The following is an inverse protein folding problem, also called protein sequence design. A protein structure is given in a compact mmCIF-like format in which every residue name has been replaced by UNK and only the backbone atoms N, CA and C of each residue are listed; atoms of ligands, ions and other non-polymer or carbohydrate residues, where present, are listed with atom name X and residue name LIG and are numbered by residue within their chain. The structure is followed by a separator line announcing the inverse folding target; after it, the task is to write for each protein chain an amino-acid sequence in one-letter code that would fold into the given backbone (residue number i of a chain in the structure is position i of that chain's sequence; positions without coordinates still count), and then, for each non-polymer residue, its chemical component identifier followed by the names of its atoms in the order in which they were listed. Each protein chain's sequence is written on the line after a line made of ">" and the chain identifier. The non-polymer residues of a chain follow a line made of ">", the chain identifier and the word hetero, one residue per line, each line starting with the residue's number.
data_IF_064686643007
#
_entry.id   IF_064686643007
#
_cell.length_a   1.000
_cell.length_b   1.000
_cell.length_c   1.000
_cell.angle_alpha   90.00
_cell.angle_beta   90.00
_cell.angle_gamma   90.00
#
_symmetry.space_group_name_H-M   'P 1'
#
loop_
_entity.id
_entity.type
_entity.pdbx_description
1 polymer ?
#
# COMPACT_ATOMS: atom_id res chain seq x y z
N UNK A 1 24.43 1.25 -19.52
CA UNK A 1 23.34 1.75 -18.54
C UNK A 1 23.08 0.99 -17.91
N UNK A 2 22.74 0.92 -16.62
CA UNK A 2 22.06 -0.18 -15.95
C UNK A 2 20.65 0.05 -16.08
N UNK A 3 19.67 -1.74 -15.79
CA UNK A 3 18.79 -1.84 -16.03
C UNK A 3 17.89 -0.71 -14.91
N UNK A 4 16.69 -0.14 -15.91
CA UNK A 4 16.19 0.96 -15.43
C UNK A 4 15.08 0.13 -14.31
N UNK A 5 15.28 0.93 -13.28
CA UNK A 5 14.47 0.93 -11.60
C UNK A 5 13.05 1.48 -11.85
N UNK A 6 12.25 1.06 -11.56
CA UNK A 6 10.86 1.61 -11.18
C UNK A 6 9.89 1.18 -10.15
N UNK A 7 9.36 1.67 -9.20
CA UNK A 7 8.31 1.39 -8.40
C UNK A 7 7.11 1.46 -8.68
N UNK A 8 6.41 0.72 -8.44
CA UNK A 8 4.61 0.93 -8.66
C UNK A 8 3.92 2.41 -8.00
N UNK A 9 4.77 2.60 -7.58
CA UNK A 9 4.51 3.96 -6.88
C UNK A 9 4.98 5.23 -8.02
N UNK A 10 6.12 4.94 -8.25
CA UNK A 10 6.94 5.75 -9.36
C UNK A 10 5.86 6.24 -11.42
N UNK A 11 5.68 4.82 -11.40
CA UNK A 11 5.01 4.74 -12.21
C UNK A 11 3.17 5.03 -12.13
N UNK A 12 2.78 5.06 -11.32
CA UNK A 12 1.38 5.59 -10.48
C UNK A 12 1.04 6.92 -10.75
N UNK A 13 2.47 7.44 -10.02
CA UNK A 13 2.75 8.60 -9.86
C UNK A 13 2.88 10.05 -11.36
N UNK A 14 4.17 9.37 -12.31
CA UNK A 14 3.93 9.21 -13.63
C UNK A 14 2.91 8.97 -14.56
N UNK A 15 1.91 8.63 -14.22
CA UNK A 15 0.62 8.30 -14.99
C UNK A 15 -0.16 9.66 -14.36
N UNK A 16 -0.64 9.83 -13.09
CA UNK A 16 -1.31 10.77 -12.85
C UNK A 16 -0.83 12.09 -13.42
N UNK A 17 0.34 12.45 -13.77
CA UNK A 17 0.74 13.71 -14.03
C UNK A 17 0.33 13.84 -15.23
N UNK A 18 0.45 13.29 -15.89
CA UNK A 18 -0.31 13.07 -17.43
C UNK A 18 -1.96 13.16 -17.98
N UNK A 19 -2.62 12.63 -16.62
CA UNK A 19 -4.29 12.61 -17.06
C UNK A 19 -4.96 13.11 -16.02
N UNK A 20 -4.66 14.05 -14.66
CA UNK A 20 -5.06 14.39 -13.56
C UNK A 20 -6.52 14.22 -13.41
N UNK A 21 -7.73 14.49 -14.49
CA UNK A 21 -8.74 14.80 -14.33
C UNK A 21 -9.37 13.77 -15.02
N UNK A 22 -8.96 12.66 -15.55
CA UNK A 22 -9.29 11.04 -16.12
C UNK A 22 -9.46 10.74 -14.55
N UNK A 23 -11.04 9.69 -14.69
CA UNK A 23 -11.23 9.07 -13.79
C UNK A 23 -10.08 7.75 -13.91
N UNK A 24 -9.79 7.48 -12.57
CA UNK A 24 -8.69 6.67 -12.14
C UNK A 24 -9.27 5.28 -11.72
N UNK A 25 -10.03 5.66 -10.98
CA UNK A 25 -11.23 4.21 -10.09
C UNK A 25 -12.33 4.45 -9.88
N UNK A 26 -13.24 3.60 -10.18
CA UNK A 26 -14.19 3.17 -9.53
C UNK A 26 -15.03 2.46 -9.06
N UNK A 27 -16.07 2.32 -7.94
CA UNK A 27 -16.22 1.51 -7.10
C UNK A 27 -17.63 2.20 -6.69
N UNK A 28 -18.96 1.28 -6.96
CA UNK A 28 -20.17 1.62 -7.19
C UNK A 28 -20.09 3.18 -7.89
N UNK A 29 -20.78 3.69 -6.66
CA UNK A 29 -21.40 5.82 -7.29
C UNK A 29 -20.19 5.95 -6.99
N UNK A 30 -18.99 5.63 -6.35
CA UNK A 30 -17.71 6.42 -6.17
C UNK A 30 -16.95 6.63 -6.98
N UNK A 31 -16.68 8.20 -8.23
CA UNK A 31 -15.55 7.45 -9.13
C UNK A 31 -14.49 8.19 -8.44
N UNK A 32 -12.92 8.09 -8.36
CA UNK A 32 -11.93 8.90 -8.25
C UNK A 32 -10.63 9.36 -9.23
N UNK A 33 -10.82 10.82 -9.61
CA UNK A 33 -9.79 11.41 -10.58
C UNK A 33 -8.36 10.38 -10.38
N UNK A 34 -7.14 10.63 -11.34
CA UNK A 34 -5.88 10.42 -11.27
C UNK A 34 -5.29 11.42 -9.57
N UNK A 35 -5.85 12.46 -10.19
CA UNK A 35 -5.31 13.63 -9.02
C UNK A 35 -5.87 13.45 -7.59
N UNK A 36 -6.73 13.13 -7.77
CA UNK A 36 -7.56 12.64 -6.70
C UNK A 36 -7.66 11.49 -5.56
N UNK A 37 -7.29 10.61 -6.81
CA UNK A 37 -6.60 9.36 -5.99
C UNK A 37 -5.07 9.43 -5.26
N UNK A 38 -4.34 10.11 -6.46
CA UNK A 38 -3.07 10.63 -6.09
C UNK A 38 -2.86 11.17 -5.15
N UNK A 39 -3.74 12.37 -4.62
CA UNK A 39 -3.33 13.35 -3.15
C UNK A 39 -3.80 12.02 -2.11
N UNK A 40 -5.03 11.36 -2.49
CA UNK A 40 -5.38 11.01 -1.40
C UNK A 40 -4.38 9.49 -0.83
N UNK A 41 -3.30 8.87 -1.50
CA UNK A 41 -2.64 8.05 -1.37
C UNK A 41 -1.44 8.70 -1.22
N UNK A 42 -0.86 10.45 -1.53
CA UNK A 42 0.27 10.47 -0.64
C UNK A 42 0.01 11.12 0.35
N UNK A 43 -1.27 11.70 1.37
CA UNK A 43 -1.69 12.27 2.42
C UNK A 43 -1.50 10.36 3.21
N UNK A 44 -2.04 9.08 2.82
CA UNK A 44 -1.71 7.80 3.74
C UNK A 44 -0.53 7.69 3.95
N UNK A 45 0.43 7.99 2.48
CA UNK A 45 1.86 7.54 2.52
C UNK A 45 2.83 8.04 3.77
N UNK A 46 2.48 9.61 4.22
CA UNK A 46 2.92 10.93 4.52
C UNK A 46 2.45 10.32 5.83
N UNK A 47 1.36 10.17 6.39
CA UNK A 47 0.95 9.47 7.64
C UNK A 47 1.85 8.29 8.28
N UNK A 48 1.86 7.17 6.94
CA UNK A 48 2.71 6.07 7.74
C UNK A 48 4.02 6.18 7.69
N UNK A 49 4.72 6.98 7.15
CA UNK A 49 6.18 7.52 7.20
C UNK A 49 6.16 8.49 8.32
N UNK A 50 5.18 9.46 8.83
CA UNK A 50 4.87 10.17 10.29
C UNK A 50 4.89 8.91 11.69
N UNK A 51 4.37 8.18 10.84
CA UNK A 51 4.13 7.09 12.40
C UNK A 51 5.88 6.25 12.31
N UNK A 52 6.64 6.50 11.63
CA UNK A 52 7.90 5.58 11.74
C UNK A 52 8.15 4.37 10.45
N UNK A 53 7.03 3.92 9.99
CA UNK A 53 6.68 3.07 9.29
C UNK A 53 7.49 3.41 7.94
N UNK A 54 8.36 2.51 7.19
CA UNK A 54 8.84 2.55 5.96
C UNK A 54 9.58 1.35 5.66
N UNK A 55 11.37 1.25 4.97
CA UNK A 55 11.92 0.86 4.85
C UNK A 55 13.35 1.24 5.49
N UNK A 56 13.42 0.02 6.46
CA UNK A 56 14.86 -0.18 7.08
C UNK A 56 15.93 -0.54 6.78
N UNK A 57 15.66 -1.53 5.83
CA UNK A 57 17.36 -2.02 5.02
C UNK A 57 16.56 -2.32 3.63
N UNK A 58 17.76 -1.71 2.79
CA UNK A 58 17.71 -1.41 1.79
C UNK A 58 17.27 -3.11 0.52
N UNK A 59 17.14 -3.02 -0.21
CA UNK A 59 17.43 -4.53 -0.89
C UNK A 59 18.30 -5.18 -1.62
N UNK A 60 19.32 -4.37 -1.55
CA UNK A 60 20.83 -4.81 -2.20
C UNK A 60 22.04 -5.49 -0.95
N UNK A 61 21.04 -5.48 0.53
CA UNK A 61 21.85 -6.10 1.77
C UNK A 61 20.80 -7.14 2.27
N UNK A 62 19.69 -7.78 1.42
CA UNK A 62 18.99 -8.62 2.01
C UNK A 62 19.51 -10.12 1.08
N UNK A 63 18.80 -10.84 1.77
CA UNK A 63 18.76 -12.49 0.79
C UNK A 63 17.31 -12.28 0.10
N UNK A 64 16.69 -12.82 -0.81
CA UNK A 64 16.06 -13.15 -1.84
C UNK A 64 14.65 -13.23 -1.32
N UNK A 65 14.39 -13.66 -0.30
CA UNK A 65 13.12 -13.74 0.53
C UNK A 65 12.94 -12.84 2.13
N UNK A 66 14.24 -11.90 2.35
CA UNK A 66 13.73 -11.20 3.51
C UNK A 66 13.21 -9.73 2.93
N UNK A 67 12.65 -9.18 3.76
CA UNK A 67 11.42 -7.95 3.19
C UNK A 67 12.74 -6.71 4.92
N UNK A 68 12.92 -5.60 4.16
CA UNK A 68 13.10 -4.96 4.80
C UNK A 68 12.67 -3.75 5.42
N UNK A 69 10.99 -3.95 4.91
CA UNK A 69 10.00 -2.55 4.53
C UNK A 69 9.02 -3.26 6.35
N UNK A 70 8.68 -2.00 6.70
CA UNK A 70 7.69 -2.72 7.08
C UNK A 70 6.12 -3.22 6.58
N UNK A 71 5.56 -4.26 7.17
CA UNK A 71 4.52 -4.43 6.96
C UNK A 71 3.60 -4.05 7.15
N UNK A 72 2.47 -3.89 6.52
CA UNK A 72 0.85 -3.27 6.34
C UNK A 72 0.38 -4.64 5.93
N UNK A 73 -0.88 -4.79 6.90
CA UNK A 73 -1.69 -6.09 7.06
C UNK A 73 -2.92 -4.86 6.28
N UNK A 74 -3.64 -5.07 5.20
CA UNK A 74 -4.71 -4.23 4.56
C UNK A 74 -5.83 -5.55 4.72
N UNK A 75 -6.45 -5.45 5.59
CA UNK A 75 -7.99 -6.42 6.39
C UNK A 75 -8.90 -5.23 6.11
N UNK A 76 -9.13 -5.28 4.92
CA UNK A 76 -10.34 -4.15 4.21
C UNK A 76 -11.35 -4.96 3.43
N UNK A 77 -12.44 -4.53 3.41
CA UNK A 77 -13.20 -5.43 1.91
C UNK A 77 -12.83 -4.53 1.02
N UNK A 78 -13.84 -5.08 -0.54
CA UNK A 78 -13.32 -4.62 -1.71
C UNK A 78 -14.03 -2.95 -1.86
N UNK A 79 -13.11 -2.01 -2.07
CA UNK A 79 -13.70 -0.73 -1.94
C UNK A 79 -12.64 0.28 -2.31
N UNK A 80 -12.62 1.41 -2.62
CA UNK A 80 -11.22 2.61 -2.91
C UNK A 80 -10.29 2.36 -1.81
N UNK A 81 -10.50 2.60 -0.69
CA UNK A 81 -9.91 2.51 0.18
C UNK A 81 -8.85 1.20 0.43
N UNK A 82 -9.04 0.03 -0.43
CA UNK A 82 -8.04 -1.31 -0.55
C UNK A 82 -7.19 -0.72 -1.52
N UNK A 83 -7.28 0.12 -2.34
CA UNK A 83 -6.36 0.73 -3.70
C UNK A 83 -5.73 1.68 -3.34
N UNK A 84 -6.71 2.22 -2.17
CA UNK A 84 -5.94 3.72 -1.35
C UNK A 84 -4.87 3.02 -0.42
N UNK A 85 -5.32 2.24 0.15
CA UNK A 85 -4.22 1.40 0.96
C UNK A 85 -2.50 0.98 0.45
N UNK A 86 -3.20 -0.23 -0.73
CA UNK A 86 -1.99 -0.22 -1.39
C UNK A 86 -1.10 0.82 -2.20
N UNK A 87 -1.45 1.59 -2.47
CA UNK A 87 -0.92 2.63 -3.03
C UNK A 87 -0.11 3.32 -2.37
N UNK A 88 -0.67 3.96 -1.02
CA UNK A 88 -0.18 4.35 -0.02
C UNK A 88 0.77 4.06 0.61
N UNK A 89 1.26 2.54 1.24
CA UNK A 89 1.97 2.11 1.47
C UNK A 89 3.39 1.94 0.64
N UNK A 90 3.12 1.71 -0.96
CA UNK A 90 4.29 1.85 -1.86
C UNK A 90 4.83 3.05 -1.76
N UNK A 91 4.33 3.91 -1.77
CA UNK A 91 4.19 5.26 -1.93
C UNK A 91 5.14 5.52 -0.37
N UNK A 92 5.25 5.04 0.71
CA UNK A 92 5.76 5.11 1.86
C UNK A 92 6.92 4.08 2.41
N UNK A 93 7.12 3.18 0.47
CA UNK A 93 7.99 2.56 1.10
C UNK A 93 7.44 1.45 2.27
N UNK A 94 6.53 1.13 2.24
CA UNK A 94 5.67 -0.22 3.29
C UNK A 94 5.45 -1.33 2.22
N UNK A 95 5.42 -2.31 2.48
CA UNK A 95 4.84 -3.92 1.82
C UNK A 95 3.82 -4.00 2.99
N UNK A 96 2.55 -3.68 1.62
CA UNK A 96 1.00 -4.04 1.97
C UNK A 96 0.96 -5.39 1.61
N UNK A 97 0.42 -6.07 2.24
CA UNK A 97 -0.14 -7.33 1.81
C UNK A 97 -1.89 -7.59 2.04
N UNK A 98 -2.28 -8.59 1.57
CA UNK A 98 -4.00 -8.60 1.59
C UNK A 98 -4.04 -9.48 2.80
N UNK A 99 -5.40 -9.15 3.51
CA UNK A 99 -5.73 -10.31 4.75
C UNK A 99 -6.81 -10.71 4.24
N UNK A 100 -7.33 -11.81 3.84
CA UNK A 100 -8.90 -12.29 3.79
C UNK A 100 -9.86 -11.93 5.09
N UNK A 101 -10.71 -11.54 4.52
CA UNK A 101 -12.13 -10.76 5.63
C UNK A 101 -12.77 -12.13 6.10
N UNK A 102 -12.69 -13.50 5.09
CA UNK A 102 -13.08 -14.23 5.65
C UNK A 102 -12.44 -15.36 7.09
N UNK A 103 -10.97 -15.15 6.96
CA UNK A 103 -10.13 -15.50 8.40
C UNK A 103 -10.63 -16.00 8.99
N UNK A 104 -10.14 -16.99 10.00
CA UNK A 104 -10.81 -17.40 11.44
C UNK A 104 -9.85 -16.87 12.27
N UNK A 105 -9.95 -16.60 13.37
CA UNK A 105 -9.31 -15.84 14.38
C UNK A 105 -7.82 -16.47 14.56
N UNK A 106 -7.62 -17.94 14.69
CA UNK A 106 -5.95 -19.34 14.56
C UNK A 106 -5.29 -18.36 12.91
N UNK A 107 -6.27 -18.21 11.77
CA UNK A 107 -5.56 -18.24 10.99
C UNK A 107 -5.01 -16.85 10.47
N UNK A 108 -6.21 -15.64 11.20
CA UNK A 108 -5.42 -13.98 11.61
C UNK A 108 -4.38 -13.78 11.89
N UNK A 109 -4.73 -14.65 13.55
CA UNK A 109 -2.69 -14.40 14.14
C UNK A 109 -1.90 -15.10 13.75
N UNK A 110 -1.72 -16.17 12.98
CA UNK A 110 -0.77 -16.94 12.34
C UNK A 110 -0.34 -15.82 11.11
N UNK A 111 -1.23 -15.57 10.43
CA UNK A 111 -0.77 -14.54 9.09
C UNK A 111 0.09 -13.38 10.09
N UNK A 112 -0.50 -12.91 10.71
CA UNK A 112 0.14 -11.51 11.40
C UNK A 112 0.95 -11.70 11.59
N UNK A 113 0.94 -12.39 12.35
CA UNK A 113 2.61 -13.35 13.26
C UNK A 113 3.67 -13.12 12.45
N UNK A 114 3.65 -14.52 11.31
CA UNK A 114 4.59 -15.03 10.21
C UNK A 114 4.94 -13.64 9.58
N UNK A 115 3.97 -12.85 9.19
CA UNK A 115 4.29 -11.58 8.30
C UNK A 115 4.86 -10.33 8.96
N UNK A 116 5.20 -10.63 10.40
CA UNK A 116 6.03 -9.69 11.10
C UNK A 116 4.79 -8.33 10.95
N UNK A 117 3.57 -8.07 10.77
CA UNK A 117 3.19 -7.24 10.79
C UNK A 117 2.85 -5.88 11.42
N UNK A 118 3.46 -4.57 11.30
CA UNK A 118 3.64 -3.72 12.19
C UNK A 118 2.92 -2.80 12.02
N UNK A 119 1.61 -3.02 11.34
CA UNK A 119 0.69 -2.23 11.00
C UNK A 119 -0.57 -2.23 10.41
N UNK A 120 -1.94 -2.36 10.61
CA UNK A 120 -3.03 -2.86 9.98
C UNK A 120 -4.01 -1.93 9.66
N UNK A 121 -4.52 -2.00 8.69
CA UNK A 121 -5.97 -0.98 7.82
C UNK A 121 -7.04 -1.82 8.10
N UNK A 122 -7.63 -0.98 8.86
CA UNK A 122 -9.46 -2.17 9.04
C UNK A 122 -10.09 -1.00 8.74
N UNK A 123 -11.89 -1.48 8.66
CA UNK A 123 -12.58 -0.43 8.91
C UNK A 123 -13.05 -0.72 10.03
N UNK A 124 -12.75 0.16 10.63
CA UNK A 124 -13.63 1.27 12.37
C UNK A 124 -15.39 1.18 11.60
N UNK A 125 -16.28 0.79 12.81
CA UNK A 125 -17.47 1.09 13.10
C UNK A 125 -17.73 2.92 13.27
#
# INVERSE_FOLDING_TARGET
>A
MGPVQFSVADVHEAIAATRPDEVCLVHRDRRLTWAELTDRTRRLANHLIEQGLGCHTERGQLQGHESGQDHLAIYLHNGTEYLEAMLGAFKARVAPFNVNYRYVAEELHYLLSDSLATAAVVHSR
#
